data_IF_466595570608
#
_entry.id   IF_466595570608
#
_cell.length_a   1.000
_cell.length_b   1.000
_cell.length_c   1.000
_cell.angle_alpha   90.00
_cell.angle_beta   90.00
_cell.angle_gamma   90.00
#
_symmetry.space_group_name_H-M   'P 1'
#
loop_
_entity.id
_entity.type
_entity.pdbx_description
1 polymer ?
#
# COMPACT_ATOMS: atom_id res chain seq x y z
N UNK A 1 -45.55 63.55 58.09
CA UNK A 1 -44.76 64.53 58.98
C UNK A 1 -43.95 63.54 60.19
N UNK A 2 -42.25 63.19 60.18
CA UNK A 2 -41.60 63.80 59.64
C UNK A 2 -40.32 62.96 59.10
N UNK A 3 -39.80 63.34 57.68
CA UNK A 3 -38.68 62.89 57.23
C UNK A 3 -37.56 62.55 58.10
N UNK A 4 -36.89 61.10 58.12
CA UNK A 4 -35.93 60.98 58.34
C UNK A 4 -34.60 60.34 57.16
N UNK A 5 -33.82 60.88 56.36
CA UNK A 5 -33.52 59.75 55.44
C UNK A 5 -32.02 58.83 56.11
N UNK A 6 -31.57 58.02 55.42
CA UNK A 6 -30.14 57.72 55.80
C UNK A 6 -29.41 57.58 54.40
N UNK A 7 -28.85 58.36 54.39
CA UNK A 7 -27.08 58.63 53.36
C UNK A 7 -26.96 57.05 51.94
N UNK A 8 -27.13 58.05 51.01
CA UNK A 8 -26.94 56.78 49.43
C UNK A 8 -25.26 57.36 49.80
N UNK A 9 -24.86 56.24 50.16
CA UNK A 9 -23.09 55.97 49.72
C UNK A 9 -22.65 55.97 48.36
N UNK A 10 -22.35 56.90 48.04
CA UNK A 10 -21.50 56.59 46.14
C UNK A 10 -20.25 56.18 46.48
N UNK A 11 -19.87 54.54 46.54
CA UNK A 11 -18.69 54.50 46.12
C UNK A 11 -18.78 53.49 44.73
N UNK A 12 -18.58 54.06 43.85
CA UNK A 12 -18.21 54.20 42.58
C UNK A 12 -16.44 53.44 42.86
N UNK A 13 -16.82 51.68 42.62
CA UNK A 13 -15.89 51.24 42.95
C UNK A 13 -14.46 51.38 41.74
N UNK A 14 -13.89 52.30 41.21
CA UNK A 14 -13.09 52.23 40.57
C UNK A 14 -12.31 51.11 40.06
N UNK A 15 -12.79 50.31 38.91
CA UNK A 15 -11.62 49.24 38.46
C UNK A 15 -10.66 50.03 38.62
N UNK A 16 -9.57 49.65 38.80
CA UNK A 16 -8.44 50.07 38.87
C UNK A 16 -7.48 49.59 37.36
N UNK A 17 -7.17 49.95 36.84
CA UNK A 17 -6.78 49.72 35.26
C UNK A 17 -5.13 49.02 35.57
N UNK A 18 -4.63 48.12 36.69
CA UNK A 18 -3.38 47.78 37.17
C UNK A 18 -4.18 45.63 36.90
N UNK A 19 -5.74 45.65 37.41
CA UNK A 19 -6.01 44.52 37.17
C UNK A 19 -6.30 43.89 35.90
N UNK A 20 -6.76 44.71 35.23
CA UNK A 20 -6.93 44.47 33.58
C UNK A 20 -6.04 43.76 32.85
N UNK A 21 -4.79 44.54 32.95
CA UNK A 21 -3.77 44.30 32.46
C UNK A 21 -3.06 42.92 32.83
N UNK A 22 -2.88 43.03 34.23
CA UNK A 22 -2.77 41.36 34.92
C UNK A 22 -3.12 40.46 34.13
N UNK A 23 -4.97 40.23 34.01
CA UNK A 23 -5.64 39.42 33.79
C UNK A 23 -5.46 38.94 32.44
N UNK A 24 -5.86 40.30 31.43
CA UNK A 24 -4.95 40.25 30.01
C UNK A 24 -3.66 39.60 29.69
N UNK A 25 -2.53 40.36 30.64
CA UNK A 25 -1.45 39.37 30.57
C UNK A 25 -1.44 37.61 30.67
N UNK A 26 -2.59 37.38 31.71
CA UNK A 26 -2.27 35.37 31.83
C UNK A 26 -2.98 34.85 30.93
N UNK A 27 -4.00 35.73 30.09
CA UNK A 27 -4.72 34.74 29.11
C UNK A 27 -3.98 34.96 28.19
N UNK A 28 -3.41 36.08 27.84
CA UNK A 28 -2.12 36.26 27.00
C UNK A 28 -1.48 35.20 26.68
N UNK A 29 -0.93 34.39 27.74
CA UNK A 29 -0.14 33.71 27.94
C UNK A 29 -0.52 32.43 28.27
N UNK A 30 -1.76 32.18 28.68
CA UNK A 30 -2.27 30.77 28.76
C UNK A 30 -2.51 30.55 27.43
N UNK A 31 -2.67 31.72 26.01
CA UNK A 31 -3.68 31.48 24.67
C UNK A 31 -1.61 31.40 23.92
N UNK A 32 -0.78 31.70 24.19
CA UNK A 32 0.44 31.23 23.62
C UNK A 32 0.61 30.57 24.03
N UNK A 33 0.85 29.87 25.01
CA UNK A 33 1.02 28.62 25.50
C UNK A 33 0.72 27.41 24.95
N UNK A 34 -0.64 27.67 24.71
CA UNK A 34 -1.71 26.26 23.86
C UNK A 34 -1.43 26.71 23.19
N UNK A 35 -1.52 28.27 22.03
CA UNK A 35 -0.81 27.98 20.36
C UNK A 35 0.44 26.75 20.45
N UNK A 36 1.68 27.15 21.38
CA UNK A 36 2.68 26.50 21.17
C UNK A 36 2.53 24.61 21.70
N UNK A 37 1.79 24.68 22.36
CA UNK A 37 1.38 23.08 21.84
C UNK A 37 0.74 22.43 21.43
N UNK A 38 -0.43 23.30 21.15
CA UNK A 38 -0.60 22.85 19.53
C UNK A 38 0.19 22.80 18.29
N UNK A 39 1.34 23.77 18.16
CA UNK A 39 2.18 24.01 17.05
C UNK A 39 3.61 23.86 17.27
N UNK A 40 3.56 22.67 18.67
CA UNK A 40 4.68 21.70 18.66
C UNK A 40 3.66 19.95 18.51
N UNK A 41 2.71 20.24 18.16
CA UNK A 41 1.91 18.70 17.45
C UNK A 41 2.88 17.54 17.53
N UNK A 42 1.97 16.62 18.64
CA UNK A 42 3.60 15.69 19.36
C UNK A 42 3.51 14.79 18.01
N UNK A 43 4.57 15.55 17.61
CA UNK A 43 5.71 13.76 16.77
C UNK A 43 5.97 13.18 17.64
N UNK A 44 5.02 12.47 18.08
CA UNK A 44 5.22 10.94 18.48
C UNK A 44 6.18 10.44 17.43
N UNK A 45 7.33 10.37 17.08
CA UNK A 45 8.48 9.44 16.24
C UNK A 45 7.70 8.17 17.22
N UNK A 46 7.09 7.54 16.03
CA UNK A 46 7.07 6.00 16.72
C UNK A 46 8.43 4.85 16.20
N UNK A 47 9.25 5.09 17.23
CA UNK A 47 10.54 4.55 17.50
C UNK A 47 10.08 3.21 17.16
N UNK A 48 10.26 2.85 15.61
CA UNK A 48 10.14 1.63 15.80
C UNK A 48 11.29 0.60 15.87
N UNK A 49 11.36 -0.20 16.81
CA UNK A 49 12.70 -1.02 17.63
C UNK A 49 13.46 -1.58 16.21
N UNK A 50 14.51 -1.28 16.46
CA UNK A 50 15.57 -2.02 15.24
C UNK A 50 15.47 -3.16 15.32
N UNK A 51 15.74 -4.12 13.77
CA UNK A 51 15.46 -5.62 13.46
C UNK A 51 16.30 -6.47 14.38
N UNK A 52 15.93 -7.12 14.62
CA UNK A 52 16.45 -8.39 15.58
C UNK A 52 16.11 -9.42 14.44
N UNK A 53 17.86 -9.42 14.06
CA UNK A 53 18.27 -10.33 12.85
C UNK A 53 18.37 -11.78 13.56
N UNK A 54 18.63 -11.91 15.06
CA UNK A 54 18.93 -13.41 15.55
C UNK A 54 17.60 -14.22 15.50
N UNK A 55 16.47 -13.06 16.16
CA UNK A 55 15.39 -13.93 15.77
C UNK A 55 14.60 -14.12 14.76
N UNK A 56 14.52 -12.79 13.75
CA UNK A 56 14.59 -13.18 12.36
C UNK A 56 15.02 -14.40 11.89
N UNK A 57 16.44 -14.78 12.02
CA UNK A 57 17.05 -16.11 11.43
C UNK A 57 16.33 -17.34 12.30
N UNK A 58 16.26 -17.29 13.20
CA UNK A 58 15.44 -18.42 14.09
C UNK A 58 14.43 -18.96 13.97
N UNK A 59 13.43 -17.68 13.43
CA UNK A 59 11.89 -17.81 12.81
C UNK A 59 12.29 -18.34 11.43
N UNK A 60 13.29 -18.04 11.02
CA UNK A 60 13.67 -18.80 8.96
C UNK A 60 13.88 -20.10 9.26
N UNK A 61 14.55 -20.48 10.18
CA UNK A 61 15.24 -21.78 10.70
C UNK A 61 13.79 -22.86 10.40
N UNK A 62 12.91 -22.15 11.83
CA UNK A 62 11.92 -23.19 11.88
C UNK A 62 10.96 -23.32 10.58
N UNK A 63 10.83 -22.10 9.68
CA UNK A 63 9.96 -22.38 8.90
C UNK A 63 10.23 -23.02 7.36
N UNK A 64 11.85 -22.93 7.52
CA UNK A 64 12.60 -23.86 6.08
C UNK A 64 12.80 -25.26 6.50
N UNK A 65 12.59 -25.34 8.19
CA UNK A 65 12.86 -27.05 8.36
C UNK A 65 11.51 -27.49 8.04
N UNK A 66 10.37 -26.78 8.53
CA UNK A 66 8.71 -27.26 8.21
C UNK A 66 8.98 -27.82 6.36
N UNK A 67 9.58 -26.56 5.68
CA UNK A 67 9.01 -26.53 4.09
C UNK A 67 9.89 -27.95 3.81
N UNK A 68 11.32 -27.66 3.93
CA UNK A 68 12.39 -28.85 3.70
C UNK A 68 12.15 -30.34 3.85
N UNK A 69 11.35 -30.87 5.32
CA UNK A 69 10.52 -32.14 5.36
C UNK A 69 9.73 -32.21 4.17
N UNK A 70 8.30 -30.76 4.03
CA UNK A 70 7.71 -31.38 2.89
C UNK A 70 8.26 -31.66 1.63
N UNK A 71 9.22 -30.96 1.66
CA UNK A 71 9.70 -31.19 0.07
C UNK A 71 10.13 -32.29 0.05
N UNK A 72 10.75 -33.28 0.62
CA UNK A 72 11.18 -34.45 0.73
C UNK A 72 10.58 -35.49 -0.40
N UNK A 73 9.04 -35.44 -0.47
CA UNK A 73 8.22 -36.28 -1.17
C UNK A 73 8.25 -35.68 -2.10
N UNK A 74 8.26 -34.75 -2.74
CA UNK A 74 7.80 -34.03 -4.12
C UNK A 74 8.88 -34.38 -5.29
N UNK A 75 9.97 -35.16 -5.24
CA UNK A 75 10.85 -35.40 -6.11
C UNK A 75 11.35 -34.41 -6.84
N UNK A 76 11.93 -32.87 -6.35
CA UNK A 76 12.28 -31.59 -7.07
C UNK A 76 13.44 -32.08 -7.55
N UNK A 77 14.62 -33.27 -7.19
CA UNK A 77 15.75 -33.28 -7.92
C UNK A 77 15.96 -33.34 -9.29
N UNK A 78 14.33 -34.12 -9.96
CA UNK A 78 13.99 -34.36 -10.77
C UNK A 78 13.28 -33.90 -11.52
N UNK A 79 12.28 -33.57 -11.17
CA UNK A 79 11.00 -32.77 -11.77
C UNK A 79 10.76 -31.68 -11.34
N UNK A 80 10.19 -30.60 -12.14
CA UNK A 80 9.83 -29.15 -11.86
C UNK A 80 8.38 -29.44 -10.51
N UNK A 81 8.74 -29.67 -9.00
CA UNK A 81 7.42 -29.37 -8.05
C UNK A 81 6.33 -28.59 -8.42
N UNK A 82 6.23 -27.35 -9.00
CA UNK A 82 5.10 -26.79 -9.36
C UNK A 82 4.63 -27.25 -10.23
N UNK A 83 3.04 -26.81 -10.36
CA UNK A 83 2.78 -26.03 -9.77
C UNK A 83 2.12 -26.70 -8.32
N UNK A 84 2.38 -28.23 -8.07
CA UNK A 84 1.71 -29.44 -6.92
C UNK A 84 1.88 -28.90 -5.53
N UNK A 85 3.22 -28.08 -5.19
CA UNK A 85 3.65 -27.60 -4.14
C UNK A 85 3.32 -26.17 -3.77
N UNK A 86 2.23 -25.91 -4.40
CA UNK A 86 2.05 -24.14 -4.57
C UNK A 86 1.63 -23.65 -2.89
N UNK A 87 0.62 -24.78 -2.42
CA UNK A 87 0.21 -24.51 -0.97
C UNK A 87 1.37 -24.20 -0.01
N UNK A 88 2.44 -25.27 0.00
CA UNK A 88 3.02 -25.22 0.69
C UNK A 88 4.32 -24.06 1.15
N UNK A 89 4.59 -23.54 -0.57
CA UNK A 89 5.27 -22.37 -0.83
C UNK A 89 4.72 -20.85 -0.24
N UNK A 90 3.11 -21.08 -0.03
CA UNK A 90 2.50 -20.14 0.30
C UNK A 90 2.23 -20.10 1.92
N UNK A 91 2.66 -21.47 2.34
CA UNK A 91 2.59 -21.49 3.88
C UNK A 91 4.34 -21.15 3.97
N UNK A 92 4.92 -21.37 3.77
CA UNK A 92 6.18 -20.97 3.50
C UNK A 92 5.80 -19.51 3.93
N UNK A 93 5.72 -18.86 2.76
CA UNK A 93 5.62 -16.92 2.44
C UNK A 93 5.08 -16.76 4.20
N UNK A 94 3.53 -17.34 4.05
CA UNK A 94 3.37 -16.22 5.67
C UNK A 94 3.86 -16.68 6.57
N UNK A 95 5.02 -17.81 6.92
CA UNK A 95 5.82 -18.01 7.95
C UNK A 95 6.87 -17.14 8.27
N UNK A 96 7.39 -16.70 7.15
CA UNK A 96 8.54 -15.43 6.53
C UNK A 96 8.33 -14.40 6.64
N UNK A 97 7.01 -14.06 6.49
CA UNK A 97 6.10 -12.57 6.69
C UNK A 97 6.02 -12.64 8.31
N UNK A 98 5.47 -13.51 8.85
CA UNK A 98 5.35 -13.54 9.97
C UNK A 98 6.05 -13.29 11.33
N UNK A 99 7.20 -14.04 10.59
CA UNK A 99 8.82 -13.92 11.53
C UNK A 99 9.60 -12.65 10.87
N UNK A 100 9.34 -12.11 10.08
CA UNK A 100 9.98 -10.55 9.80
C UNK A 100 9.15 -9.52 10.29
N UNK A 101 7.73 -9.59 11.06
CA UNK A 101 6.88 -9.05 11.52
C UNK A 101 6.84 -9.02 13.07
N UNK A 102 7.41 -10.35 13.33
CA UNK A 102 7.98 -10.08 14.77
C UNK A 102 9.28 -10.04 15.40
N UNK A 103 9.92 -9.90 14.13
CA UNK A 103 11.33 -9.56 14.20
C UNK A 103 11.70 -8.23 14.36
N UNK A 104 10.94 -7.28 13.55
CA UNK A 104 10.93 -5.99 13.05
C UNK A 104 11.55 -5.50 12.14
N UNK A 105 11.52 -6.65 11.35
CA UNK A 105 12.45 -6.71 10.17
C UNK A 105 11.47 -6.67 9.03
N UNK A 106 10.45 -6.79 8.57
CA UNK A 106 9.73 -5.95 7.99
C UNK A 106 9.42 -5.36 6.87
N UNK A 107 10.48 -3.76 7.65
CA UNK A 107 10.73 -3.29 6.31
C UNK A 107 12.22 -3.35 5.53
N UNK A 108 12.54 -4.28 5.96
CA UNK A 108 13.90 -4.81 5.11
C UNK A 108 13.61 -5.73 4.02
N UNK A 109 12.77 -5.69 3.10
CA UNK A 109 12.51 -7.04 1.98
C UNK A 109 13.38 -7.38 1.47
N UNK A 110 14.77 -7.29 1.38
CA UNK A 110 16.13 -7.69 1.20
C UNK A 110 16.22 -9.20 2.29
N UNK A 111 15.79 -9.04 3.28
CA UNK A 111 16.46 -10.09 4.15
C UNK A 111 14.77 -11.04 3.29
N UNK A 112 13.49 -10.52 3.78
CA UNK A 112 12.33 -11.64 3.04
C UNK A 112 12.83 -12.61 1.68
N UNK A 113 13.67 -11.39 0.77
CA UNK A 113 13.49 -11.65 -0.88
C UNK A 113 14.43 -12.65 -0.50
N UNK A 114 15.73 -12.52 -0.10
CA UNK A 114 17.23 -13.34 -0.22
C UNK A 114 16.74 -14.88 0.41
N UNK A 115 15.55 -14.92 1.58
CA UNK A 115 15.43 -16.52 2.08
C UNK A 115 14.71 -17.08 0.50
N UNK A 116 13.72 -16.60 0.20
CA UNK A 116 12.85 -17.02 -0.98
C UNK A 116 13.90 -17.61 -1.88
N UNK A 117 14.56 -16.30 -2.72
CA UNK A 117 15.49 -17.16 -3.47
C UNK A 117 16.56 -18.08 -3.25
N UNK A 118 17.13 -18.43 -2.14
CA UNK A 118 17.43 -19.77 -1.70
C UNK A 118 16.65 -20.72 -1.93
N UNK A 119 15.34 -20.88 -1.54
CA UNK A 119 14.63 -21.44 -1.79
C UNK A 119 13.76 -21.67 -3.16
N UNK A 120 14.47 -21.02 -3.88
CA UNK A 120 14.33 -20.92 -5.81
C UNK A 120 14.84 -21.74 -6.11
N UNK A 121 16.44 -21.60 -6.13
CA UNK A 121 17.42 -22.02 -6.09
C UNK A 121 17.87 -23.38 -5.83
N UNK A 122 17.34 -23.91 -4.52
CA UNK A 122 17.20 -25.38 -4.17
C UNK A 122 16.33 -26.06 -5.01
N UNK A 123 14.80 -25.88 -4.61
CA UNK A 123 13.94 -26.46 -4.99
C UNK A 123 13.18 -26.33 -6.17
N UNK A 124 13.31 -25.16 -6.95
CA UNK A 124 12.88 -24.86 -8.20
C UNK A 124 13.93 -24.39 -9.41
N UNK A 125 14.96 -24.86 -9.01
CA UNK A 125 15.78 -24.52 -10.06
C UNK A 125 15.62 -25.28 -11.63
N UNK A 126 15.06 -26.55 -11.38
CA UNK A 126 14.59 -26.98 -12.87
C UNK A 126 12.67 -26.25 -13.36
N UNK A 127 12.53 -25.55 -12.60
CA UNK A 127 11.28 -24.57 -12.77
C UNK A 127 11.35 -24.03 -13.87
N UNK A 128 11.17 -23.45 -14.30
CA UNK A 128 11.43 -22.26 -15.24
C UNK A 128 11.22 -21.91 -17.04
N UNK A 129 10.40 -23.38 -17.64
CA UNK A 129 11.11 -23.49 -18.65
C UNK A 129 9.29 -22.89 -19.57
N UNK A 130 9.33 -21.93 -18.89
CA UNK A 130 7.91 -20.72 -19.36
C UNK A 130 8.75 -20.34 -21.13
N UNK A 131 8.52 -21.19 -21.84
CA UNK A 131 9.13 -20.67 -23.19
C UNK A 131 8.04 -19.64 -24.35
N UNK A 132 8.58 -18.55 -24.59
CA UNK A 132 7.52 -17.87 -25.44
C UNK A 132 6.96 -19.03 -26.42
N UNK A 133 5.76 -19.04 -27.14
CA UNK A 133 5.07 -19.80 -27.93
C UNK A 133 6.04 -19.53 -28.89
N UNK A 134 5.93 -20.70 -30.02
CA UNK A 134 7.04 -20.02 -31.01
C UNK A 134 6.24 -19.05 -31.95
N UNK A 135 7.66 -18.02 -32.69
CA UNK A 135 7.10 -17.23 -33.81
C UNK A 135 5.87 -17.39 -33.96
N UNK A 136 5.79 -18.42 -35.16
CA UNK A 136 4.58 -19.05 -35.90
C UNK A 136 3.10 -19.07 -34.81
N UNK A 137 3.08 -19.36 -34.08
CA UNK A 137 1.61 -19.61 -32.85
C UNK A 137 2.21 -17.97 -32.46
N UNK A 138 2.65 -17.08 -32.20
CA UNK A 138 2.52 -15.92 -31.76
C UNK A 138 1.98 -14.81 -33.31
N UNK A 139 2.71 -15.23 -34.29
CA UNK A 139 1.90 -14.65 -35.30
C UNK A 139 0.42 -14.63 -36.31
N UNK A 140 0.26 -16.50 -35.99
CA UNK A 140 -1.01 -16.88 -35.93
C UNK A 140 -1.68 -16.22 -34.80
N UNK A 141 -2.18 -15.82 -33.52
CA UNK A 141 -2.52 -14.98 -32.87
C UNK A 141 -2.93 -13.57 -33.11
N UNK A 142 -1.46 -12.88 -33.47
CA UNK A 142 -1.66 -11.42 -33.44
C UNK A 142 -2.06 -10.73 -35.09
N UNK A 143 -1.97 -11.68 -35.92
CA UNK A 143 -1.82 -10.91 -37.64
C UNK A 143 -3.64 -11.29 -37.09
N UNK A 144 -4.66 -11.94 -37.02
CA UNK A 144 -5.42 -12.51 -37.69
C UNK A 144 -6.93 -10.58 -36.56
N UNK A 145 -6.41 -10.73 -35.27
CA UNK A 145 -6.99 -9.46 -34.61
C UNK A 145 -6.77 -7.91 -35.86
N UNK A 146 -5.35 -7.93 -35.91
CA UNK A 146 -4.70 -6.77 -36.57
C UNK A 146 -4.84 -6.74 -37.41
N UNK A 147 -5.22 -7.88 -38.47
CA UNK A 147 -5.76 -7.40 -40.17
C UNK A 147 -7.30 -6.94 -40.06
N UNK A 148 -8.10 -7.68 -39.00
CA UNK A 148 -9.62 -7.14 -39.27
C UNK A 148 -9.51 -5.99 -38.15
N UNK A 149 -8.63 -5.44 -37.32
CA UNK A 149 -8.87 -4.10 -36.91
C UNK A 149 -8.68 -3.12 -38.58
N UNK A 150 -7.60 -3.51 -39.17
CA UNK A 150 -7.03 -2.74 -40.36
C UNK A 150 -8.47 -2.75 -41.71
N UNK A 151 -8.93 -4.13 -42.02
CA UNK A 151 -9.37 -3.70 -43.04
C UNK A 151 -11.33 -3.66 -42.50
N UNK A 152 -11.59 -3.59 -41.40
CA UNK A 152 -13.14 -3.30 -41.14
C UNK A 152 -13.23 -2.31 -40.88
N UNK A 153 -12.43 -0.80 -40.70
CA UNK A 153 -13.07 0.39 -41.23
C UNK A 153 -12.67 0.88 -42.64
N UNK A 154 -12.38 0.04 -43.37
CA UNK A 154 -12.02 0.48 -44.93
C UNK A 154 -13.16 -0.33 -45.54
N UNK A 155 -13.92 -1.49 -45.20
CA UNK A 155 -14.89 -1.78 -45.56
C UNK A 155 -16.44 -1.11 -45.01
N UNK A 156 -16.31 -0.72 -43.55
CA UNK A 156 -17.05 -0.02 -43.08
C UNK A 156 -17.61 1.30 -43.94
N UNK A 157 -16.64 1.76 -44.34
CA UNK A 157 -16.25 3.16 -44.98
C UNK A 157 -17.13 2.83 -46.50
N UNK A 158 -16.29 1.43 -47.43
CA UNK A 158 -16.70 1.27 -48.78
C UNK A 158 -18.32 1.52 -48.94
N UNK A 159 -19.06 0.08 -47.83
CA UNK A 159 -20.01 -0.23 -47.88
C UNK A 159 -21.00 1.51 -47.59
N UNK A 160 -20.59 2.15 -46.42
CA UNK A 160 -21.27 3.06 -46.63
C UNK A 160 -21.66 3.73 -48.09
N UNK A 161 -20.19 4.52 -48.03
CA UNK A 161 -20.11 5.11 -49.51
C UNK A 161 -20.99 4.81 -50.63
N UNK A 162 -20.81 3.37 -50.59
CA UNK A 162 -21.63 2.41 -51.87
C UNK A 162 -23.21 2.72 -51.87
N UNK A 163 -23.36 1.98 -50.79
CA UNK A 163 -24.78 2.65 -50.36
C UNK A 163 -25.43 4.00 -50.30
N UNK A 164 -24.60 5.27 -50.01
CA UNK A 164 -25.12 6.55 -50.05
C UNK A 164 -25.03 6.72 -51.44
N UNK A 165 -23.79 6.13 -52.83
CA UNK A 165 -24.03 6.10 -53.64
C UNK A 165 -25.43 5.55 -54.65
N UNK A 166 -25.59 4.51 -54.04
CA UNK A 166 -26.99 3.70 -54.66
C UNK A 166 -28.14 4.91 -54.28
N UNK A 167 -28.29 5.21 -52.84
CA UNK A 167 -29.45 6.15 -52.95
C UNK A 167 -28.96 7.25 -53.52
N UNK A 168 -28.02 8.03 -53.79
CA UNK A 168 -27.90 9.32 -54.57
C UNK A 168 -28.61 8.76 -56.09
N UNK A 169 -28.16 7.92 -56.44
CA UNK A 169 -28.66 7.35 -57.66
C UNK A 169 -29.90 6.93 -57.98
N UNK A 170 -30.87 6.39 -56.91
CA UNK A 170 -32.18 6.09 -56.95
C UNK A 170 -33.32 7.49 -56.29
N UNK A 171 -32.20 8.70 -56.16
CA UNK A 171 -33.59 9.60 -55.76
C UNK A 171 -34.58 9.46 -55.83
N UNK A 172 -34.47 10.06 -53.75
CA UNK A 172 -35.50 10.46 -53.12
C UNK A 172 -35.09 12.10 -53.03
#
# INVERSE_FOLDING_TARGET
MKQVAPQYNSDIGKLNPQNSNITAGMLLTAYLLVLIFIWTGMAATSVVPPCDHHMFDSGIQNCLSDFNKSMETTGYQHMCPWPTVKRLYNELNICVDSSATVSWCKRYTHLVDAVLLEVHEMYFNLCGQVHDPPLFILIMLIAPPTITTLFLPILCVGITTCETKMASTFGF
#
